data_IF_525901049300
#
_entry.id   IF_525901049300
#
_cell.length_a   1.000
_cell.length_b   1.000
_cell.length_c   1.000
_cell.angle_alpha   90.00
_cell.angle_beta   90.00
_cell.angle_gamma   90.00
#
_symmetry.space_group_name_H-M   'P 1'
#
loop_
_entity.id
_entity.type
_entity.pdbx_description
1 polymer ?
#
# COMPACT_ATOMS: atom_id res chain seq x y z
N UNK A 1 -2.70 -12.57 -11.93
CA UNK A 1 -1.68 -11.53 -11.56
C UNK A 1 -0.95 -11.47 -10.67
N UNK A 2 0.12 -11.06 -10.30
CA UNK A 2 0.56 -11.23 -8.83
C UNK A 2 1.12 -9.70 -8.23
N UNK A 3 0.80 -9.53 -7.32
CA UNK A 3 0.63 -8.10 -6.76
C UNK A 3 1.01 -7.82 -5.43
N UNK A 4 1.58 -6.95 -5.15
CA UNK A 4 2.51 -6.71 -3.94
C UNK A 4 1.40 -5.85 -3.46
N UNK A 5 1.10 -6.47 -1.65
CA UNK A 5 -0.20 -6.28 -1.16
C UNK A 5 -0.09 -4.84 0.12
N UNK A 6 -0.79 -4.05 -0.20
CA UNK A 6 -0.53 -3.15 0.74
C UNK A 6 -2.06 -3.10 1.62
N UNK A 7 -1.80 -3.25 3.04
CA UNK A 7 -3.28 -3.81 4.54
C UNK A 7 -3.34 -3.05 4.75
N UNK A 8 -4.24 -2.76 5.52
CA UNK A 8 -4.85 -2.00 6.81
C UNK A 8 -5.11 -0.60 6.35
N UNK A 9 -5.29 -0.21 4.54
CA UNK A 9 -5.74 0.81 3.96
C UNK A 9 -7.03 1.54 4.57
N UNK A 10 -7.30 2.49 4.65
CA UNK A 10 -8.82 3.48 5.00
C UNK A 10 -9.15 3.60 4.16
N UNK A 11 -10.70 3.32 4.58
CA UNK A 11 -11.72 3.05 3.53
C UNK A 11 -11.60 3.87 3.17
N UNK A 12 -11.71 5.22 3.41
CA UNK A 12 -11.80 6.91 2.84
C UNK A 12 -10.38 6.73 1.86
N UNK A 13 -9.65 6.30 1.91
CA UNK A 13 -8.65 6.44 1.06
C UNK A 13 -8.77 5.36 -0.43
N UNK A 14 -9.01 4.21 -0.48
CA UNK A 14 -9.58 3.83 -1.37
C UNK A 14 -10.84 4.09 -1.85
N UNK A 15 -12.07 4.95 -1.45
CA UNK A 15 -13.34 5.38 -1.82
C UNK A 15 -12.57 6.38 -2.77
N UNK A 16 -11.59 7.52 -2.45
CA UNK A 16 -10.99 8.55 -2.90
C UNK A 16 -10.04 7.95 -3.94
N UNK A 17 -9.73 6.67 -3.85
CA UNK A 17 -8.81 6.09 -5.14
C UNK A 17 -9.75 5.90 -6.25
N UNK A 18 -10.50 5.16 -6.01
CA UNK A 18 -11.79 4.65 -6.71
C UNK A 18 -12.29 5.95 -7.45
N UNK A 19 -12.57 7.09 -7.02
CA UNK A 19 -13.09 8.31 -7.67
C UNK A 19 -12.71 8.46 -8.58
N UNK A 20 -11.25 9.08 -7.81
CA UNK A 20 -10.11 10.22 -8.68
C UNK A 20 -9.35 9.19 -9.88
N UNK A 21 -9.32 7.82 -9.51
CA UNK A 21 -8.34 7.19 -10.70
C UNK A 21 -7.03 7.08 -10.12
N UNK A 22 -6.11 8.51 -10.28
CA UNK A 22 -5.12 8.74 -10.02
C UNK A 22 -5.07 9.28 -8.19
N UNK A 23 -4.24 8.79 -7.27
CA UNK A 23 -3.80 9.33 -6.10
C UNK A 23 -2.74 9.00 -5.38
N UNK A 24 -1.90 9.94 -4.88
CA UNK A 24 -0.90 10.14 -3.86
C UNK A 24 -1.46 9.33 -2.45
N UNK A 25 -0.26 8.82 -1.78
CA UNK A 25 -0.56 7.77 -0.84
C UNK A 25 0.22 7.75 0.05
N UNK A 26 0.03 8.22 1.58
CA UNK A 26 1.27 8.07 2.37
C UNK A 26 1.35 6.71 3.06
N UNK A 27 2.70 6.46 2.90
CA UNK A 27 2.50 4.71 3.60
C UNK A 27 3.46 4.96 5.09
N UNK A 28 3.00 5.00 6.19
CA UNK A 28 3.69 4.89 7.59
C UNK A 28 3.87 3.59 8.26
N UNK A 29 2.66 2.80 8.00
CA UNK A 29 2.70 1.51 8.58
C UNK A 29 4.39 0.85 8.16
N UNK A 30 5.19 0.26 8.89
CA UNK A 30 6.19 0.02 9.25
C UNK A 30 5.62 -1.74 8.01
N UNK A 31 4.38 -2.22 7.73
CA UNK A 31 4.77 -3.47 6.89
C UNK A 31 4.45 -2.96 6.30
N UNK A 32 3.37 -2.05 5.29
CA UNK A 32 3.22 -1.11 4.24
C UNK A 32 4.45 -0.45 3.60
N UNK A 33 5.34 0.23 4.53
CA UNK A 33 6.67 0.46 4.44
C UNK A 33 7.65 -0.60 3.62
N UNK A 34 7.78 -1.17 4.41
CA UNK A 34 8.84 -2.34 3.91
C UNK A 34 8.31 -2.88 2.40
N UNK A 35 7.11 -2.98 2.25
CA UNK A 35 6.45 -3.69 0.99
C UNK A 35 6.57 -2.59 -0.06
N UNK A 36 6.94 -1.45 -0.09
CA UNK A 36 6.84 -0.50 -1.20
C UNK A 36 8.27 0.24 -1.50
N UNK A 37 9.28 -0.80 -0.38
CA UNK A 37 10.43 0.11 -0.03
C UNK A 37 11.62 -0.20 -1.71
N UNK A 38 11.13 -1.46 -2.54
CA UNK A 38 11.88 -1.36 -3.56
C UNK A 38 10.85 -1.95 -4.63
N UNK A 39 10.11 -0.74 -4.83
CA UNK A 39 9.17 -0.78 -5.78
C UNK A 39 9.20 -0.01 -6.78
N UNK A 40 8.96 -0.51 -7.83
CA UNK A 40 9.19 -0.16 -9.31
C UNK A 40 7.91 0.60 -10.27
N UNK A 41 8.02 1.56 -11.16
CA UNK A 41 7.27 2.11 -11.85
C UNK A 41 6.47 0.76 -12.72
N UNK A 42 5.30 0.81 -12.52
CA UNK A 42 4.52 -0.38 -13.41
C UNK A 42 4.09 -1.39 -12.78
N UNK A 43 4.97 -1.75 -11.30
CA UNK A 43 4.65 -2.80 -10.04
C UNK A 43 2.97 -2.86 -9.78
N UNK A 44 2.63 -3.80 -9.62
CA UNK A 44 1.05 -3.91 -9.52
C UNK A 44 0.56 -4.05 -7.73
N UNK A 45 0.16 -2.67 -7.43
CA UNK A 45 -0.39 -3.56 -5.98
C UNK A 45 -1.71 -3.74 -5.66
N UNK A 46 -1.95 -4.40 -4.58
CA UNK A 46 -3.68 -4.85 -4.11
C UNK A 46 -3.75 -4.04 -2.96
N UNK A 47 -4.86 -3.61 -3.03
CA UNK A 47 -5.15 -2.43 -1.91
C UNK A 47 -6.46 -2.96 -1.01
N UNK A 48 -6.64 -2.76 0.26
CA UNK A 48 -7.84 -3.67 1.25
C UNK A 48 -7.57 -3.08 2.43
N UNK A 49 -8.72 -2.97 2.96
CA UNK A 49 -9.03 -2.72 4.43
C UNK A 49 -8.22 -3.62 5.42
N UNK A 50 -8.87 -4.87 4.76
CA UNK A 50 -8.21 -6.42 6.11
C UNK A 50 -6.53 -6.36 6.40
N UNK A 51 -6.32 -6.76 7.34
CA UNK A 51 -4.68 -7.05 7.96
C UNK A 51 -4.41 -7.75 7.38
N UNK A 52 -2.78 -8.41 6.96
CA UNK A 52 -2.08 -8.86 6.44
C UNK A 52 -2.74 -10.47 7.42
N UNK A 53 -3.23 -10.53 8.21
CA UNK A 53 -3.44 -11.95 8.67
C UNK A 53 -5.03 -12.44 8.41
N UNK A 54 -6.22 -12.10 7.99
CA UNK A 54 -6.82 -11.18 7.35
C UNK A 54 -7.51 -11.98 5.79
N UNK A 55 -6.39 -11.73 5.48
CA UNK A 55 -6.16 -11.91 3.62
C UNK A 55 -7.04 -13.58 3.30
N UNK A 56 -7.85 -13.95 2.61
CA UNK A 56 -7.96 -14.74 2.43
C UNK A 56 -8.45 -14.93 1.38
N UNK A 57 -8.66 -16.04 0.14
CA UNK A 57 -8.90 -16.65 -1.32
C UNK A 57 -10.50 -15.78 -1.08
N UNK A 58 -10.62 -15.34 -2.22
CA UNK A 58 -11.94 -14.28 -2.17
C UNK A 58 -12.03 -13.04 -1.29
N UNK A 59 -11.51 -12.50 -1.07
CA UNK A 59 -11.32 -10.94 -0.31
C UNK A 59 -11.32 -10.15 -1.41
N UNK A 60 -11.84 -8.92 -1.22
CA UNK A 60 -11.95 -8.16 -2.45
C UNK A 60 -10.93 -6.77 -2.07
N UNK A 61 -10.75 -6.41 -3.33
CA UNK A 61 -9.83 -5.01 -2.48
C UNK A 61 -9.66 -4.24 -4.23
N UNK A 62 -8.76 -3.17 -3.96
CA UNK A 62 -8.26 -2.40 -5.26
C UNK A 62 -7.06 -2.87 -5.41
N UNK A 63 -6.76 -2.70 -7.15
CA UNK A 63 -5.69 -3.35 -8.41
C UNK A 63 -5.56 -1.84 -8.47
N UNK A 64 -4.07 -1.22 -8.42
CA UNK A 64 -3.13 -0.21 -8.96
C UNK A 64 -2.22 -0.49 -9.31
N UNK A 65 -1.80 -0.11 -10.40
CA UNK A 65 -0.39 -0.12 -10.40
C UNK A 65 0.71 1.69 -9.61
N UNK A 66 1.70 1.24 -9.25
CA UNK A 66 2.27 2.34 -8.58
C UNK A 66 3.42 3.25 -10.38
N UNK A 67 3.10 4.67 -10.19
CA UNK A 67 3.22 5.57 -10.78
C UNK A 67 4.66 6.05 -10.92
N UNK A 68 5.00 6.41 -9.10
CA UNK A 68 5.96 7.19 -8.40
C UNK A 68 5.94 6.50 -7.18
N UNK A 69 7.32 6.23 -6.95
CA UNK A 69 7.46 6.48 -5.34
C UNK A 69 8.39 7.50 -4.89
N UNK A 70 8.19 7.55 -3.59
CA UNK A 70 9.30 8.81 -2.78
C UNK A 70 9.17 8.20 -1.12
N UNK A 71 10.90 8.01 -0.85
CA UNK A 71 11.06 8.12 0.69
C UNK A 71 11.32 9.38 1.36
N UNK A 72 10.09 9.69 2.19
CA UNK A 72 10.55 10.84 2.82
C UNK A 72 10.78 10.39 4.29
N UNK A 73 11.72 11.38 5.29
CA UNK A 73 11.89 11.40 6.43
C UNK A 73 11.70 12.50 6.79
N UNK A 74 10.99 12.63 8.21
CA UNK A 74 10.17 13.42 9.00
C UNK A 74 10.80 13.53 10.22
N UNK A 75 11.24 14.84 10.68
CA UNK A 75 12.20 14.81 11.87
C UNK A 75 11.49 15.84 12.71
N UNK A 76 11.25 14.67 13.94
CA UNK A 76 10.38 15.45 15.09
C UNK A 76 11.25 15.90 16.07
N UNK A 77 11.08 17.09 16.58
CA UNK A 77 11.74 17.76 18.10
C UNK A 77 10.87 18.02 18.99
N UNK A 78 11.27 17.07 20.10
CA UNK A 78 10.33 17.30 21.65
C UNK A 78 11.47 17.75 22.10
N UNK A 79 11.44 19.19 22.93
CA UNK A 79 12.27 19.59 23.67
C UNK A 79 11.17 20.23 25.03
N UNK A 80 11.68 20.16 26.43
CA UNK A 80 11.40 20.81 27.45
C UNK A 80 12.65 21.33 28.20
N UNK A 81 12.21 21.72 29.44
CA UNK A 81 13.30 22.17 30.09
C UNK A 81 14.15 20.98 30.77
N UNK A 82 14.20 20.00 31.07
CA UNK A 82 15.26 18.88 31.27
C UNK A 82 15.00 17.95 30.04
N UNK A 83 14.65 18.42 29.20
CA UNK A 83 14.50 16.82 28.31
C UNK A 83 14.20 17.42 26.99
N UNK A 84 15.16 16.68 26.08
CA UNK A 84 15.43 17.04 24.59
C UNK A 84 15.36 15.67 23.89
N UNK A 85 14.25 15.22 22.93
CA UNK A 85 14.04 14.16 22.04
C UNK A 85 13.89 14.54 20.40
N UNK A 86 14.54 13.99 20.18
CA UNK A 86 14.72 14.02 18.70
C UNK A 86 14.35 12.69 18.09
N UNK A 87 13.54 12.57 17.02
CA UNK A 87 12.75 11.60 16.47
C UNK A 87 12.69 11.36 15.24
N UNK A 88 13.39 10.34 14.23
CA UNK A 88 13.10 10.11 12.90
C UNK A 88 12.23 9.24 12.61
N UNK A 89 11.21 9.91 11.47
CA UNK A 89 10.46 8.91 11.28
C UNK A 89 10.08 8.79 9.31
N UNK A 90 10.36 7.73 8.76
CA UNK A 90 9.86 7.52 7.63
C UNK A 90 8.95 7.18 7.17
N UNK A 91 8.40 7.80 6.01
CA UNK A 91 7.10 7.35 5.19
C UNK A 91 7.73 7.20 3.87
N UNK A 92 6.36 6.17 2.90
CA UNK A 92 6.68 6.79 1.72
C UNK A 92 5.80 6.85 0.89
N UNK A 93 5.87 7.81 -0.25
CA UNK A 93 4.69 8.59 -1.13
C UNK A 93 4.90 7.84 -2.18
N UNK A 94 3.75 7.14 -2.43
CA UNK A 94 3.77 6.56 -3.39
C UNK A 94 1.97 6.85 -4.51
N UNK A 95 2.73 7.32 -5.67
CA UNK A 95 1.42 7.70 -6.95
C UNK A 95 0.88 6.98 -7.51
N UNK A 96 -0.21 6.33 -6.93
CA UNK A 96 -0.77 4.94 -7.61
C UNK A 96 -2.12 5.42 -8.75
N UNK A 97 -2.34 4.51 -9.96
CA UNK A 97 -3.22 4.69 -10.76
C UNK A 97 -4.18 3.52 -10.62
N UNK A 98 -5.62 3.79 -10.71
CA UNK A 98 -6.64 2.66 -10.49
C UNK A 98 -6.40 1.87 -11.81
N UNK A 99 -6.46 0.61 -11.39
CA UNK A 99 -6.48 -0.12 -12.97
C UNK A 99 -7.75 -1.28 -12.50
N UNK A 100 -8.64 -1.18 -11.61
CA UNK A 100 -9.86 -2.44 -11.09
C UNK A 100 -10.16 -2.95 -9.71
N UNK A 101 -10.75 -3.23 -9.80
CA UNK A 101 -11.23 -3.95 -8.70
C UNK A 101 -10.73 -5.07 -8.71
N UNK A 102 -10.69 -6.71 -7.70
CA UNK A 102 -9.67 -7.63 -8.09
C UNK A 102 -9.79 -8.53 -6.57
N UNK A 103 -10.19 -9.81 -6.68
CA UNK A 103 -9.92 -10.66 -5.55
C UNK A 103 -9.16 -11.41 -5.53
N UNK A 104 -8.49 -11.48 -4.10
CA UNK A 104 -7.33 -12.62 -4.38
C UNK A 104 -7.93 -14.50 -4.35
N UNK A 105 -7.28 -14.74 -5.56
CA UNK A 105 -7.12 -16.07 -5.95
C UNK A 105 -6.44 -16.82 -4.69
N UNK A 106 -4.97 -16.66 -4.20
CA UNK A 106 -4.25 -17.14 -3.24
C UNK A 106 -3.15 -16.48 -3.12
N UNK A 107 -2.53 -16.82 -1.42
CA UNK A 107 -1.70 -16.46 -1.05
C UNK A 107 -0.13 -16.29 -1.81
N UNK A 108 0.80 -15.91 -2.76
CA UNK A 108 1.74 -16.48 -3.05
C UNK A 108 2.98 -16.36 -2.12
N UNK A 109 2.59 -15.61 -1.54
CA UNK A 109 4.47 -15.66 -0.67
C UNK A 109 3.55 -15.08 0.72
N UNK A 110 3.48 -15.80 2.03
CA UNK A 110 2.67 -15.06 3.18
C UNK A 110 3.78 -14.29 3.76
N UNK A 111 3.26 -13.02 4.78
CA UNK A 111 4.13 -12.01 5.11
C UNK A 111 4.85 -12.93 6.19
N UNK A 112 6.23 -12.60 6.33
CA UNK A 112 7.34 -12.88 6.87
C UNK A 112 7.89 -11.28 7.35
N UNK A 113 8.61 -11.39 8.36
CA UNK A 113 9.62 -9.79 8.99
C UNK A 113 10.48 -9.94 7.65
N UNK A 114 10.53 -8.73 7.28
CA UNK A 114 10.90 -8.09 6.50
C UNK A 114 10.98 -8.77 4.69
N UNK A 115 9.82 -9.28 4.32
CA UNK A 115 8.93 -9.86 3.08
C UNK A 115 8.02 -9.32 2.57
N UNK A 116 7.80 -8.72 1.58
CA UNK A 116 6.06 -8.07 1.45
C UNK A 116 5.53 -9.25 1.19
N UNK A 117 3.72 -9.32 1.39
CA UNK A 117 3.34 -9.97 1.13
C UNK A 117 2.29 -9.86 -0.42
N UNK A 118 2.85 -11.19 -0.86
CA UNK A 118 2.20 -11.49 -2.65
C UNK A 118 1.52 -12.35 -2.70
N UNK A 119 0.27 -11.66 -3.56
CA UNK A 119 -1.07 -12.23 -3.87
C UNK A 119 -0.60 -12.37 -5.05
N UNK A 120 -1.72 -13.63 -5.66
CA UNK A 120 -2.08 -13.89 -7.21
C UNK A 120 -3.75 -13.31 -6.60
N UNK A 121 -3.93 -12.35 -7.93
CA UNK A 121 -5.01 -11.46 -8.05
C UNK A 121 -5.63 -12.17 -9.09
N UNK A 122 -6.84 -12.40 -9.28
CA UNK A 122 -8.27 -12.04 -10.11
C UNK A 122 -8.63 -10.69 -10.48
N UNK A 123 -8.39 -9.63 -11.52
CA UNK A 123 -9.22 -9.00 -12.10
C UNK A 123 -10.69 -8.71 -12.53
N UNK A 124 -11.72 -8.82 -11.46
CA UNK A 124 -12.92 -8.59 -12.00
C UNK A 124 -13.39 -7.71 -12.58
N UNK A 125 -12.90 -6.57 -12.37
CA UNK A 125 -13.29 -5.34 -13.28
C UNK A 125 -12.57 -4.24 -13.99
N UNK A 126 -12.33 -3.94 -14.72
CA UNK A 126 -11.31 -2.61 -15.23
C UNK A 126 -11.84 -1.61 -14.69
N UNK A 127 -11.38 -0.68 -14.46
CA UNK A 127 -11.56 0.60 -14.43
C UNK A 127 -10.99 1.74 -15.52
N UNK A 128 -11.51 2.28 -16.37
CA UNK A 128 -10.81 2.80 -17.54
C UNK A 128 -10.30 4.11 -16.80
N UNK A 129 -9.02 4.05 -17.72
CA UNK A 129 -7.78 5.41 -17.40
C UNK A 129 -9.11 6.47 -17.96
N UNK A 130 -9.20 7.43 -16.80
CA UNK A 130 -9.35 8.71 -17.38
C UNK A 130 -8.86 9.91 -17.53
#
# INVERSE_FOLDING_TARGET
>A
MICIALTGIAGHVLRDLHARRIRTVEIRSPTNFLAVLNLQPGDSLFLTEHSPLDIVPGTSGLIASAEASQIITHRLIHSAEDFYEEREAQAARVQLRLMGVGKVRRISSSYQMGSPLMLEVDLIRYCDAR
#
